data_IF_082859984467
#
_entry.id   IF_082859984467
#
_cell.length_a   1.000
_cell.length_b   1.000
_cell.length_c   1.000
_cell.angle_alpha   90.00
_cell.angle_beta   90.00
_cell.angle_gamma   90.00
#
_symmetry.space_group_name_H-M   'P 1'
#
loop_
_entity.id
_entity.type
_entity.pdbx_description
1 polymer ?
#
# COMPACT_ATOMS: atom_id res chain seq x y z
N UNK A 1 -1.11 33.29 -1.42
CA UNK A 1 -2.04 31.99 -1.16
C UNK A 1 -1.16 31.33 -1.99
N UNK A 2 -0.88 29.87 -1.64
CA UNK A 2 0.52 29.12 -2.44
C UNK A 2 -0.75 28.03 -2.30
N UNK A 3 -0.35 28.07 -3.48
CA UNK A 3 -1.04 26.29 -4.56
C UNK A 3 -0.45 25.12 -3.84
N UNK A 4 -1.49 24.77 -3.57
CA UNK A 4 -1.17 23.11 -2.97
C UNK A 4 -0.03 22.37 -4.02
N UNK A 5 0.90 22.22 -3.18
CA UNK A 5 2.14 21.34 -4.61
C UNK A 5 1.34 20.08 -4.67
N UNK A 6 0.75 19.55 -6.06
CA UNK A 6 0.85 18.78 -6.19
C UNK A 6 2.03 18.44 -7.24
N UNK A 7 2.40 16.85 -6.69
CA UNK A 7 3.35 16.07 -7.49
C UNK A 7 3.20 15.70 -8.90
N UNK A 8 2.79 16.81 -9.99
CA UNK A 8 2.52 16.43 -11.29
C UNK A 8 3.46 15.24 -12.00
N UNK A 9 4.02 14.80 -11.59
CA UNK A 9 5.25 13.91 -12.04
C UNK A 9 5.21 12.51 -11.30
N UNK A 10 4.17 12.34 -11.11
CA UNK A 10 3.83 10.80 -10.52
C UNK A 10 2.90 10.48 -10.88
N UNK A 11 2.75 8.77 -11.59
CA UNK A 11 1.55 7.86 -12.17
C UNK A 11 0.32 8.30 -11.55
N UNK A 12 0.34 8.88 -10.89
CA UNK A 12 -0.95 8.73 -9.54
C UNK A 12 -0.86 9.48 -8.83
N UNK A 13 -1.95 10.44 -8.10
CA UNK A 13 -1.67 11.72 -7.77
C UNK A 13 -1.73 11.09 -5.69
N UNK A 14 -0.23 12.06 -5.92
CA UNK A 14 -0.17 11.66 -4.22
C UNK A 14 -0.54 12.43 -2.98
N UNK A 15 -0.70 12.06 -1.82
CA UNK A 15 -1.16 13.08 -1.24
C UNK A 15 0.17 14.26 -0.79
N UNK A 16 -0.15 15.36 -0.35
CA UNK A 16 0.73 16.44 -0.16
C UNK A 16 1.21 16.55 1.13
N UNK A 17 1.92 17.28 1.33
CA UNK A 17 2.76 17.64 3.22
C UNK A 17 1.83 18.02 3.93
N UNK A 18 0.39 18.80 2.85
CA UNK A 18 -0.43 19.46 3.90
C UNK A 18 -1.82 18.39 4.04
N UNK A 19 -1.55 17.32 3.54
CA UNK A 19 -2.81 16.98 4.08
C UNK A 19 -3.55 16.73 5.84
N UNK A 20 -4.45 17.64 5.74
CA UNK A 20 -5.56 17.65 7.48
C UNK A 20 -5.21 16.38 7.91
N UNK A 21 -5.68 15.35 7.29
CA UNK A 21 -6.01 13.52 7.66
C UNK A 21 -5.15 12.68 7.44
N UNK A 22 -4.05 12.51 8.32
CA UNK A 22 -2.72 11.80 8.55
C UNK A 22 -3.21 10.07 7.98
N UNK A 23 -4.79 9.83 7.92
CA UNK A 23 -5.31 8.17 7.92
C UNK A 23 -5.77 8.58 6.68
N UNK A 24 -5.97 9.29 5.89
CA UNK A 24 -6.42 9.46 4.78
C UNK A 24 -5.54 9.62 3.48
N UNK A 25 -4.29 10.51 4.06
CA UNK A 25 -2.96 10.28 3.16
C UNK A 25 -2.68 9.07 3.07
N UNK A 26 -2.60 8.13 4.29
CA UNK A 26 -2.18 7.04 4.34
C UNK A 26 -2.12 5.85 3.41
N UNK A 27 -4.00 5.78 3.62
CA UNK A 27 -4.45 5.13 2.43
C UNK A 27 -4.49 5.60 0.90
N UNK A 28 -4.69 6.71 0.68
CA UNK A 28 -4.70 7.22 -1.04
C UNK A 28 -3.05 6.54 -1.01
N UNK A 29 -1.90 7.10 -0.11
CA UNK A 29 -0.93 6.64 -0.65
C UNK A 29 -0.82 5.04 -1.41
N UNK A 30 -1.57 4.31 -0.32
CA UNK A 30 -1.33 2.92 -0.57
C UNK A 30 -1.99 2.24 -1.45
N UNK A 31 -3.14 3.07 -1.68
CA UNK A 31 -3.89 2.58 -3.33
C UNK A 31 -3.28 3.39 -4.44
N UNK A 32 -2.47 4.48 -4.23
CA UNK A 32 -1.79 4.78 -5.62
C UNK A 32 -0.28 4.17 -5.47
N UNK A 33 0.23 3.50 -5.41
CA UNK A 33 1.50 2.47 -4.52
C UNK A 33 0.72 1.08 -5.71
N UNK A 34 -0.40 0.76 -5.70
CA UNK A 34 -0.97 -0.67 -6.19
C UNK A 34 -1.13 0.03 -7.21
N UNK A 35 -2.15 1.28 -7.64
CA UNK A 35 -2.29 1.31 -8.80
C UNK A 35 -1.20 2.17 -9.53
N UNK A 36 0.23 2.72 -9.25
CA UNK A 36 1.03 2.48 -10.28
C UNK A 36 1.67 1.37 -10.65
N UNK A 37 1.68 -0.25 -9.64
CA UNK A 37 2.29 -1.18 -10.07
C UNK A 37 1.17 -2.43 -10.88
N UNK A 38 0.33 -2.05 -11.11
CA UNK A 38 -1.02 -2.38 -12.16
C UNK A 38 -0.74 -1.46 -13.29
N UNK A 39 -0.58 0.01 -13.54
CA UNK A 39 -0.16 0.31 -14.59
C UNK A 39 0.82 0.04 -15.09
N UNK A 40 2.05 -0.38 -14.49
CA UNK A 40 3.40 -1.08 -14.84
C UNK A 40 2.69 -2.40 -15.75
N UNK A 41 2.01 -3.24 -14.72
CA UNK A 41 1.18 -4.60 -15.31
C UNK A 41 0.53 -4.39 -16.64
N UNK A 42 0.13 -2.98 -16.92
CA UNK A 42 -1.17 -2.60 -18.03
C UNK A 42 -0.05 -2.70 -19.49
N UNK A 43 0.87 -1.46 -18.93
CA UNK A 43 1.02 -0.56 -19.91
C UNK A 43 2.58 -1.12 -20.68
N UNK A 44 3.21 -1.63 -19.66
CA UNK A 44 5.04 -1.86 -19.81
C UNK A 44 5.14 -3.53 -19.74
N UNK A 45 4.33 -4.18 -18.92
CA UNK A 45 4.78 -5.78 -18.96
C UNK A 45 3.78 -6.47 -20.01
N UNK A 46 3.86 -7.01 -21.44
CA UNK A 46 3.12 -7.47 -22.07
C UNK A 46 3.45 -9.08 -22.00
N UNK A 47 3.99 -9.53 -21.50
CA UNK A 47 3.95 -11.09 -21.27
C UNK A 47 4.49 -12.21 -20.78
N UNK A 48 4.41 -13.12 -20.38
CA UNK A 48 4.83 -13.64 -19.05
C UNK A 48 5.99 -14.70 -19.19
N UNK A 49 6.54 -14.51 -19.82
CA UNK A 49 7.77 -14.39 -20.02
C UNK A 49 8.44 -13.62 -19.33
N UNK A 50 8.43 -12.40 -19.35
CA UNK A 50 9.11 -10.78 -18.72
C UNK A 50 8.46 -11.24 -17.50
N UNK A 51 7.19 -11.87 -16.99
CA UNK A 51 7.07 -11.84 -15.19
C UNK A 51 8.00 -12.52 -14.61
N UNK A 52 8.47 -14.19 -15.22
CA UNK A 52 9.46 -15.12 -15.16
C UNK A 52 10.46 -15.29 -15.31
N UNK A 53 11.38 -14.43 -16.40
CA UNK A 53 12.73 -14.27 -15.91
C UNK A 53 13.36 -13.91 -14.76
N UNK A 54 13.91 -14.57 -14.74
CA UNK A 54 15.46 -14.65 -13.94
C UNK A 54 16.04 -13.45 -13.78
N UNK A 55 16.51 -13.05 -12.95
CA UNK A 55 17.29 -11.63 -12.73
C UNK A 55 19.19 -12.21 -12.25
N UNK A 56 19.55 -11.52 -13.18
CA UNK A 56 21.27 -11.52 -13.59
C UNK A 56 21.13 -10.83 -12.07
N UNK A 57 20.86 -9.32 -11.36
CA UNK A 57 20.98 -8.65 -10.85
C UNK A 57 20.79 -8.87 -9.37
N UNK A 58 19.58 -9.59 -9.47
CA UNK A 58 18.88 -10.34 -8.70
C UNK A 58 18.78 -11.82 -8.27
N UNK A 59 19.80 -12.51 -8.25
CA UNK A 59 19.64 -14.02 -8.02
C UNK A 59 18.63 -14.24 -7.22
N UNK A 60 17.43 -15.23 -8.10
CA UNK A 60 16.42 -15.78 -7.62
C UNK A 60 15.45 -14.84 -7.60
N UNK A 61 15.16 -14.11 -7.99
CA UNK A 61 14.37 -12.96 -8.43
C UNK A 61 13.97 -12.80 -9.50
N UNK A 62 12.54 -12.25 -10.02
CA UNK A 62 12.06 -12.23 -10.97
C UNK A 62 10.73 -10.68 -10.80
N UNK A 63 10.25 -10.05 -11.93
CA UNK A 63 9.43 -9.32 -11.96
C UNK A 63 8.15 -9.65 -11.32
N UNK A 64 7.74 -11.27 -11.50
CA UNK A 64 6.45 -12.02 -11.40
C UNK A 64 6.26 -12.16 -9.65
N UNK A 65 7.55 -12.80 -8.94
CA UNK A 65 7.69 -12.81 -7.41
C UNK A 65 7.89 -11.68 -6.88
N UNK A 66 8.29 -10.48 -6.87
CA UNK A 66 7.96 -9.24 -6.64
C UNK A 66 6.92 -8.55 -6.43
N UNK A 67 6.00 -8.19 -7.89
CA UNK A 67 4.85 -8.39 -7.37
C UNK A 67 3.85 -8.96 -6.57
N UNK A 68 3.72 -10.71 -6.61
CA UNK A 68 3.01 -11.60 -6.20
C UNK A 68 3.82 -11.29 -4.74
N UNK A 69 4.82 -10.97 -4.47
CA UNK A 69 4.95 -10.53 -2.52
C UNK A 69 3.81 -9.68 -1.96
N UNK A 70 3.80 -8.20 -2.82
CA UNK A 70 3.17 -7.31 -2.74
C UNK A 70 1.70 -7.55 -2.30
N UNK A 71 1.43 -8.33 -3.65
CA UNK A 71 -0.32 -8.87 -3.18
C UNK A 71 -0.35 -9.38 -2.02
N UNK A 72 0.30 -10.62 -2.05
CA UNK A 72 0.61 -10.84 -0.37
C UNK A 72 0.64 -10.72 0.58
N UNK A 73 0.80 -9.44 0.65
CA UNK A 73 1.66 -8.42 1.92
C UNK A 73 0.43 -7.99 2.22
N UNK A 74 -0.65 -6.95 0.98
CA UNK A 74 -1.70 -6.43 1.27
C UNK A 74 -3.15 -7.14 1.52
N UNK A 75 -2.85 -8.64 1.06
CA UNK A 75 -3.97 -9.31 1.12
C UNK A 75 -4.09 -9.60 2.66
N UNK A 76 -3.09 -9.87 2.94
CA UNK A 76 -2.66 -11.04 4.79
C UNK A 76 -2.76 -9.44 5.57
N UNK A 77 -3.02 -8.38 5.21
CA UNK A 77 -2.81 -7.06 5.90
C UNK A 77 -4.37 -6.73 6.13
N UNK A 78 -5.15 -6.95 4.88
CA UNK A 78 -6.81 -6.85 4.46
C UNK A 78 -7.68 -8.00 5.34
N UNK A 79 -6.88 -9.30 5.02
CA UNK A 79 -8.03 -10.43 5.58
C UNK A 79 -8.65 -10.57 6.98
N UNK A 80 -7.78 -10.40 7.85
CA UNK A 80 -8.87 -9.56 9.06
C UNK A 80 -9.34 -8.23 9.68
N UNK A 81 -9.62 -7.75 8.28
CA UNK A 81 -10.09 -6.43 8.48
C UNK A 81 -11.36 -6.43 7.79
N UNK A 82 -11.41 -7.09 6.47
CA UNK A 82 -11.89 -6.49 5.53
C UNK A 82 -12.70 -7.76 4.68
N UNK A 83 -13.64 -8.34 4.34
CA UNK A 83 -15.21 -7.88 4.26
C UNK A 83 -15.66 -7.94 5.30
N UNK A 84 -15.29 -8.75 6.37
CA UNK A 84 -15.99 -9.64 7.59
C UNK A 84 -14.86 -8.88 8.61
N UNK A 85 -14.71 -8.06 9.29
CA UNK A 85 -14.13 -7.76 10.19
C UNK A 85 -14.60 -8.88 11.59
N UNK A 86 -13.49 -8.74 12.50
CA UNK A 86 -13.99 -9.50 13.87
C UNK A 86 -14.68 -8.41 14.76
N UNK A 87 -15.67 -8.52 15.47
CA UNK A 87 -16.62 -7.73 16.83
C UNK A 87 -15.19 -7.80 17.81
N UNK A 88 -15.21 -6.88 18.55
CA UNK A 88 -14.76 -6.42 19.61
C UNK A 88 -15.77 -7.69 20.54
N UNK A 89 -15.12 -8.91 21.86
CA UNK A 89 -13.80 -7.73 22.57
C UNK A 89 -12.47 -8.48 21.07
N UNK A 90 -12.63 -9.08 19.88
CA UNK A 90 -11.03 -9.58 19.45
C UNK A 90 -10.37 -9.11 18.72
N UNK A 91 -9.16 -8.95 19.35
CA UNK A 91 -8.20 -8.19 18.55
C UNK A 91 -7.32 -9.28 17.22
N UNK A 92 -7.58 -8.86 15.80
CA UNK A 92 -8.19 -8.61 15.20
C UNK A 92 -5.66 -9.25 14.85
N UNK A 93 -5.13 -10.45 14.04
CA UNK A 93 -4.51 -11.36 13.82
C UNK A 93 -3.69 -10.52 12.19
N UNK A 94 -2.81 -10.42 11.89
CA UNK A 94 -2.06 -10.18 10.47
C UNK A 94 -1.25 -10.87 10.23
N UNK A 95 -1.53 -12.20 9.76
CA UNK A 95 -0.82 -12.80 9.61
C UNK A 95 -0.09 -13.03 8.05
N UNK A 96 1.47 -12.61 8.01
CA UNK A 96 2.03 -12.60 6.71
C UNK A 96 2.36 -13.45 5.94
N UNK A 97 2.31 -14.81 6.82
CA UNK A 97 2.51 -16.37 6.28
C UNK A 97 1.59 -16.82 6.30
N UNK A 98 0.03 -16.26 5.63
CA UNK A 98 -1.33 -16.85 5.89
C UNK A 98 -1.47 -16.67 4.05
N UNK A 99 -0.28 -17.32 3.67
CA UNK A 99 -0.44 -17.76 1.91
C UNK A 99 -1.56 -18.46 1.69
N UNK A 100 -1.97 -18.01 0.19
CA UNK A 100 -3.42 -18.96 -0.48
C UNK A 100 -2.11 -19.83 -1.77
N UNK A 101 -1.82 -21.44 -1.49
CA UNK A 101 -0.81 -21.51 -1.83
C UNK A 101 -0.76 -22.19 -3.81
N UNK A 102 -2.48 -22.15 -3.99
CA UNK A 102 -2.85 -22.15 -5.33
C UNK A 102 -3.02 -21.14 -6.26
N UNK A 103 -2.79 -20.27 -5.54
CA UNK A 103 -2.64 -18.92 -6.25
C UNK A 103 -1.29 -18.11 -6.23
N UNK A 104 -0.37 -18.76 -5.79
CA UNK A 104 1.09 -18.19 -5.97
C UNK A 104 1.73 -17.90 -7.04
N UNK A 105 1.51 -19.64 -7.30
CA UNK A 105 2.45 -19.38 -8.72
C UNK A 105 1.69 -18.93 -9.99
N UNK A 106 0.20 -19.16 -10.09
CA UNK A 106 -0.62 -18.30 -11.13
C UNK A 106 0.44 -17.00 -10.44
N UNK A 107 -0.05 -16.12 -9.69
CA UNK A 107 -0.02 -14.69 -9.46
C UNK A 107 1.81 -14.09 -9.72
N UNK A 108 2.36 -15.24 -9.85
CA UNK A 108 4.18 -14.92 -10.04
C UNK A 108 4.54 -15.18 -11.61
N UNK A 109 3.42 -15.63 -12.15
CA UNK A 109 4.01 -16.38 -13.72
C UNK A 109 2.80 -16.12 -14.72
N UNK A 110 1.89 -15.47 -14.40
CA UNK A 110 0.74 -15.47 -15.20
C UNK A 110 -0.03 -13.80 -15.03
N UNK A 111 0.45 -12.94 -16.25
CA UNK A 111 0.12 -11.66 -16.47
C UNK A 111 -0.59 -11.24 -16.15
N UNK A 112 -2.07 -12.31 -16.51
CA UNK A 112 -3.53 -12.12 -16.17
C UNK A 112 -3.66 -12.73 -14.92
N UNK A 113 -3.24 -13.41 -14.00
CA UNK A 113 -3.45 -13.79 -13.22
C UNK A 113 -2.94 -12.28 -11.81
N UNK A 114 -1.84 -12.09 -12.43
CA UNK A 114 -1.16 -11.01 -11.41
C UNK A 114 -2.02 -9.71 -11.78
N UNK A 115 -2.12 -9.05 -12.67
CA UNK A 115 -2.98 -7.92 -13.44
C UNK A 115 -4.44 -8.33 -12.37
N UNK A 116 -5.42 -9.29 -12.56
CA UNK A 116 -6.35 -9.84 -11.77
C UNK A 116 -6.12 -9.67 -10.22
N UNK A 117 -5.07 -9.78 -9.11
CA UNK A 117 -4.51 -10.18 -8.45
C UNK A 117 -4.79 -8.72 -7.36
N UNK A 118 -3.48 -7.93 -8.34
CA UNK A 118 -3.26 -6.39 -8.07
C UNK A 118 -4.47 -5.33 -8.28
N UNK A 119 -5.51 -5.59 -9.21
CA UNK A 119 -6.48 -4.91 -9.63
C UNK A 119 -7.48 -5.16 -8.08
N UNK A 120 -7.67 -6.42 -7.83
CA UNK A 120 -8.37 -6.63 -6.89
C UNK A 120 -8.20 -6.58 -5.48
N UNK A 121 -6.64 -5.96 -5.07
CA UNK A 121 -5.69 -5.20 -3.97
C UNK A 121 -6.64 -3.73 -4.28
N UNK A 122 -6.55 -3.09 -4.84
CA UNK A 122 -6.76 -1.64 -5.13
C UNK A 122 -7.75 -1.33 -4.77
N UNK A 123 -9.24 -2.34 -5.28
CA UNK A 123 -10.46 -2.18 -5.11
C UNK A 123 -10.91 -2.65 -3.44
N UNK A 124 -10.17 -3.64 -3.04
CA UNK A 124 -10.43 -3.83 -1.53
C UNK A 124 -9.71 -3.18 -0.31
N UNK A 125 -8.79 -2.34 -0.67
CA UNK A 125 -8.39 -0.92 -0.20
C UNK A 125 -9.05 0.29 0.31
N UNK A 126 -9.57 0.47 -1.49
CA UNK A 126 -10.74 1.27 -1.45
C UNK A 126 -12.02 0.78 -1.13
N UNK A 127 -12.55 0.14 -0.78
CA UNK A 127 -13.66 -0.64 -0.31
C UNK A 127 -13.29 -0.76 1.21
N UNK A 128 -12.71 -0.91 2.00
CA UNK A 128 -12.38 -1.01 3.17
C UNK A 128 -12.11 0.27 3.91
N UNK A 129 -11.67 1.41 3.09
CA UNK A 129 -11.73 2.23 3.42
C UNK A 129 -12.80 3.19 3.51
N UNK A 130 -13.72 2.80 2.65
CA UNK A 130 -15.29 3.49 2.61
C UNK A 130 -15.71 2.94 4.12
N UNK A 131 -15.69 1.71 4.15
CA UNK A 131 -16.26 0.92 5.06
C UNK A 131 -15.99 1.46 6.60
N UNK A 132 -14.98 2.25 6.58
CA UNK A 132 -14.08 2.63 7.85
C UNK A 132 -15.29 4.00 7.78
N UNK A 133 -14.92 4.96 7.13
CA UNK A 133 -15.78 5.83 7.28
C UNK A 133 -17.42 5.86 7.27
N UNK A 134 -18.02 4.85 7.02
CA UNK A 134 -19.68 4.36 7.11
C UNK A 134 -19.79 3.60 8.46
N UNK A 135 -18.43 3.13 9.28
CA UNK A 135 -18.84 2.95 10.55
C UNK A 135 -18.75 4.08 11.08
N UNK A 136 -17.33 5.09 11.02
CA UNK A 136 -17.19 6.38 11.56
C UNK A 136 -18.47 6.98 11.72
N UNK A 137 -19.31 7.11 10.45
CA UNK A 137 -20.77 7.83 10.14
C UNK A 137 -22.12 7.77 10.90
N UNK A 138 -21.87 6.09 11.11
CA UNK A 138 -22.97 5.27 11.78
C UNK A 138 -22.79 5.57 13.57
N UNK A 139 -21.65 5.59 14.07
CA UNK A 139 -21.27 5.81 15.25
C UNK A 139 -21.65 7.44 15.39
N UNK A 140 -21.39 8.14 14.63
CA UNK A 140 -21.62 9.75 15.02
C UNK A 140 -23.30 10.08 15.09
N UNK A 141 -24.41 9.50 13.83
CA UNK A 141 -25.53 9.33 13.99
C UNK A 141 -26.17 8.44 15.66
N UNK A 142 -25.54 7.42 15.91
CA UNK A 142 -25.92 7.03 17.22
C UNK A 142 -25.56 7.76 18.35
N UNK A 143 -24.11 8.17 18.72
CA UNK A 143 -24.59 9.59 19.69
C UNK A 143 -24.89 10.77 19.46
N UNK A 144 -24.92 11.61 18.44
CA UNK A 144 -26.15 12.39 18.34
C UNK A 144 -27.14 12.14 18.90
N UNK A 145 -27.99 11.12 18.01
CA UNK A 145 -29.22 11.11 18.86
C UNK A 145 -29.61 10.58 20.39
N UNK A 146 -28.34 10.38 20.84
CA UNK A 146 -28.76 9.98 22.07
C UNK A 146 -27.99 10.96 23.39
N UNK A 147 -27.77 11.97 22.61
CA UNK A 147 -27.02 13.48 23.08
C UNK A 147 -28.51 14.21 22.99
N UNK A 148 -29.37 14.05 21.70
CA UNK A 148 -30.66 14.65 21.72
C UNK A 148 -31.75 14.56 22.45
N UNK A 149 -31.74 13.26 23.29
CA UNK A 149 -32.21 12.76 23.88
C UNK A 149 -31.90 13.08 25.11
N UNK A 150 -30.85 13.65 25.70
CA UNK A 150 -30.12 13.75 26.76
C UNK A 150 -30.48 15.57 26.93
N UNK A 151 -30.60 15.77 26.44
CA UNK A 151 -30.83 17.48 26.02
C UNK A 151 -32.30 17.77 26.26
N UNK A 152 -33.24 16.89 26.62
CA UNK A 152 -34.49 17.50 26.83
C UNK A 152 -34.50 17.23 28.79
N UNK A 153 -33.68 16.72 29.12
CA UNK A 153 -33.46 16.79 30.20
C UNK A 153 -32.50 17.43 31.42
N UNK A 154 -31.15 17.86 30.86
CA UNK A 154 -30.41 18.74 31.93
C UNK A 154 -29.86 20.34 31.05
N UNK A 155 -29.91 21.24 31.56
CA UNK A 155 -29.11 22.56 31.02
C UNK A 155 -27.50 22.17 31.65
N UNK A 156 -26.81 22.73 30.50
CA UNK A 156 -25.36 23.13 30.45
C UNK A 156 -24.45 22.37 31.10
N UNK A 157 -23.68 21.86 30.62
CA UNK A 157 -22.25 21.59 30.95
C UNK A 157 -21.30 21.61 29.47
N UNK A 158 -19.96 22.33 30.05
CA UNK A 158 -18.91 22.70 29.21
C UNK A 158 -18.70 21.93 27.92
N UNK A 159 -18.47 22.63 26.93
CA UNK A 159 -17.48 21.89 25.89
C UNK A 159 -16.33 21.43 26.18
N UNK A 160 -16.04 19.90 25.93
CA UNK A 160 -14.90 19.44 25.72
C UNK A 160 -14.70 19.46 24.23
N UNK A 161 -14.16 20.11 23.32
CA UNK A 161 -13.88 19.79 21.92
C UNK A 161 -13.12 18.62 21.90
N UNK A 162 -13.44 17.65 21.69
CA UNK A 162 -13.14 16.03 21.40
C UNK A 162 -13.39 16.14 19.97
N UNK A 163 -11.90 16.73 19.40
CA UNK A 163 -11.81 16.64 17.70
C UNK A 163 -12.64 15.27 17.20
N UNK A 164 -13.17 15.92 15.80
CA UNK A 164 -14.05 14.74 15.11
C UNK A 164 -12.75 14.30 14.54
N UNK A 165 -13.07 12.71 15.37
CA UNK A 165 -12.71 11.58 14.27
C UNK A 165 -13.18 10.66 13.52
N UNK A 166 -12.42 10.86 12.55
CA UNK A 166 -13.09 10.23 11.51
C UNK A 166 -12.93 8.67 11.71
N UNK A 167 -13.76 7.92 10.87
CA UNK A 167 -14.20 6.78 11.59
C UNK A 167 -12.78 5.75 10.71
N UNK A 168 -12.29 6.28 10.06
CA UNK A 168 -10.82 5.67 9.15
C UNK A 168 -9.83 5.81 10.05
N UNK A 169 -10.19 7.12 10.56
CA UNK A 169 -8.91 7.68 11.34
C UNK A 169 -8.89 6.77 13.18
N UNK A 170 -9.97 6.56 13.38
CA UNK A 170 -10.06 5.57 14.75
C UNK A 170 -9.92 4.46 14.14
N UNK A 171 -9.92 3.49 13.10
CA UNK A 171 -9.19 2.48 12.59
C UNK A 171 -8.24 2.30 12.41
N UNK A 172 -7.20 3.68 11.78
CA UNK A 172 -5.66 3.60 12.34
C UNK A 172 -4.97 3.03 13.51
N UNK A 173 -5.69 3.55 14.73
CA UNK A 173 -5.55 3.46 15.97
C UNK A 173 -6.21 1.83 16.30
N UNK A 174 -6.80 1.10 15.82
CA UNK A 174 -7.14 0.13 15.79
C UNK A 174 -5.74 -1.43 16.64
N UNK A 175 -5.86 -1.72 17.31
CA UNK A 175 -4.97 -2.89 17.61
C UNK A 175 -4.74 -3.83 17.39
N UNK A 176 -3.79 -4.61 17.25
CA UNK A 176 -3.76 -5.63 16.08
C UNK A 176 -2.77 -6.34 16.40
N UNK A 177 -2.49 -7.74 16.29
CA UNK A 177 -1.24 -8.59 16.99
C UNK A 177 -0.78 -8.83 15.10
N UNK A 178 0.79 -9.06 14.62
CA UNK A 178 1.23 -9.44 13.69
C UNK A 178 1.83 -10.72 14.30
N UNK A 179 1.81 -11.51 13.39
CA UNK A 179 2.64 -13.14 13.22
C UNK A 179 3.47 -13.08 11.77
N UNK A 180 4.58 -13.60 11.58
CA UNK A 180 5.20 -14.12 10.84
C UNK A 180 6.70 -15.22 11.43
N UNK A 181 7.04 -15.77 10.11
CA UNK A 181 7.81 -16.73 10.51
C UNK A 181 9.56 -16.09 10.02
N UNK A 182 10.53 -15.85 10.93
CA UNK A 182 11.70 -15.60 10.56
C UNK A 182 12.00 -16.27 11.24
N UNK A 183 13.14 -17.22 11.10
CA UNK A 183 12.83 -18.59 10.68
C UNK A 183 11.89 -19.06 11.30
N UNK A 184 11.64 -18.31 13.02
CA UNK A 184 10.73 -18.93 13.62
C UNK A 184 9.52 -17.97 13.91
N UNK A 185 8.69 -18.66 14.55
CA UNK A 185 7.24 -17.40 14.95
C UNK A 185 7.61 -16.41 15.21
N UNK A 186 7.05 -15.42 15.25
CA UNK A 186 7.44 -13.74 15.54
C UNK A 186 6.07 -13.39 15.77
N UNK A 187 5.59 -13.00 16.83
CA UNK A 187 4.31 -12.43 17.45
C UNK A 187 4.66 -11.16 18.18
N UNK A 188 3.90 -10.27 17.70
CA UNK A 188 4.06 -8.65 17.94
C UNK A 188 2.94 -7.99 18.06
N UNK A 189 2.73 -7.03 18.74
CA UNK A 189 1.88 -6.30 18.90
C UNK A 189 1.95 -4.99 18.22
N UNK A 190 0.68 -4.32 17.43
CA UNK A 190 0.83 -3.39 16.32
C UNK A 190 -0.68 -2.65 16.24
N UNK A 191 -0.41 -1.83 15.63
CA UNK A 191 -1.96 -0.70 15.03
C UNK A 191 -2.08 -1.20 13.70
N UNK A 192 -3.27 -0.90 13.14
CA UNK A 192 -4.15 -0.95 11.34
C UNK A 192 -2.72 0.27 10.49
N UNK A 193 -2.81 0.94 11.47
CA UNK A 193 -2.23 2.44 10.76
C UNK A 193 -0.62 2.11 10.69
N UNK A 194 0.06 1.40 11.59
CA UNK A 194 1.02 1.18 11.17
C UNK A 194 1.95 -0.43 10.51
N UNK A 195 0.79 -0.83 10.37
CA UNK A 195 0.77 -2.07 9.60
C UNK A 195 0.16 -1.45 8.18
N UNK A 196 -0.54 -0.74 7.99
CA UNK A 196 -1.00 -0.27 6.31
C UNK A 196 0.68 0.68 5.83
N UNK A 197 1.17 1.40 7.25
CA UNK A 197 2.88 2.19 6.82
C UNK A 197 3.38 1.19 6.25
N UNK A 198 3.58 -0.07 7.20
CA UNK A 198 4.61 -1.00 6.54
C UNK A 198 4.47 -1.98 5.46
N UNK A 199 3.24 -1.78 4.81
CA UNK A 199 2.59 -2.30 3.73
C UNK A 199 2.99 -1.55 2.71
N UNK A 200 3.09 0.00 2.71
CA UNK A 200 3.46 0.55 1.91
C UNK A 200 5.02 0.78 1.12
N UNK A 201 5.69 1.18 2.68
CA UNK A 201 6.99 0.94 2.14
C UNK A 201 7.54 -0.39 2.01
N UNK A 202 7.07 -1.39 2.24
CA UNK A 202 7.55 -2.60 2.05
C UNK A 202 7.15 -2.62 0.09
N UNK A 203 6.11 -2.22 -0.45
CA UNK A 203 5.81 -1.95 -1.73
C UNK A 203 6.68 -1.04 -2.21
N UNK A 204 7.33 -0.04 -2.01
CA UNK A 204 8.12 0.60 -2.66
C UNK A 204 9.77 0.41 -2.63
N UNK A 205 9.84 -0.88 -1.41
CA UNK A 205 11.53 -1.50 -1.46
C UNK A 205 11.06 -2.52 -2.70
N UNK A 206 10.32 -2.82 -2.77
CA UNK A 206 10.17 -4.11 -3.80
C UNK A 206 9.72 -3.58 -5.18
N UNK A 207 9.45 -2.47 -5.78
CA UNK A 207 9.48 -1.90 -6.25
C UNK A 207 10.52 -1.08 -6.98
N UNK A 208 11.35 -0.94 -6.20
CA UNK A 208 13.33 -0.52 -6.16
C UNK A 208 13.32 -1.31 -7.17
N UNK A 209 13.91 -2.73 -6.30
CA UNK A 209 14.44 -3.40 -6.84
C UNK A 209 13.31 -3.97 -8.50
N UNK A 210 12.15 -4.45 -8.49
CA UNK A 210 11.44 -4.19 -9.75
C UNK A 210 11.87 -3.60 -10.90
N UNK A 211 11.94 -2.14 -10.28
CA UNK A 211 12.66 -1.30 -11.59
C UNK A 211 14.04 -1.48 -12.43
N UNK A 212 14.66 -2.43 -11.09
CA UNK A 212 15.93 -2.55 -11.41
C UNK A 212 15.82 -3.96 -12.29
N UNK A 213 15.19 -5.10 -12.71
CA UNK A 213 15.27 -5.75 -13.36
C UNK A 213 14.20 -5.51 -14.76
N UNK A 214 13.63 -4.65 -14.32
CA UNK A 214 12.63 -4.07 -15.59
C UNK A 214 13.26 -2.96 -16.75
N UNK A 215 13.89 -2.41 -15.97
CA UNK A 215 15.00 -1.33 -16.76
C UNK A 215 16.12 -1.79 -17.34
N UNK A 216 16.67 -2.36 -16.65
CA UNK A 216 18.16 -3.00 -16.89
C UNK A 216 18.64 -4.14 -17.64
N UNK A 217 17.85 -5.39 -17.29
CA UNK A 217 17.78 -6.59 -17.87
C UNK A 217 16.67 -6.61 -18.64
N UNK A 218 15.70 -6.06 -19.03
CA UNK A 218 14.33 -6.61 -19.76
C UNK A 218 14.32 -5.03 -20.80
N UNK A 219 15.13 -4.64 -20.65
CA UNK A 219 15.16 -2.84 -21.24
C UNK A 219 13.84 -2.74 -21.28
N UNK A 220 12.65 -2.40 -20.23
CA UNK A 220 11.43 -2.07 -20.51
C UNK A 220 11.66 -0.49 -20.19
N UNK A 221 10.91 0.74 -20.59
CA UNK A 221 10.77 2.09 -20.31
C UNK A 221 9.61 2.07 -19.14
N UNK A 222 10.34 2.62 -17.95
CA UNK A 222 9.39 2.81 -16.67
C UNK A 222 9.36 4.50 -16.51
N UNK A 223 7.82 4.92 -16.03
CA UNK A 223 8.50 6.21 -15.46
C UNK A 223 9.48 6.48 -14.34
N UNK A 224 10.39 7.71 -14.18
CA UNK A 224 11.28 7.70 -13.28
C UNK A 224 11.00 7.20 -12.01
N UNK A 225 9.85 8.05 -11.35
CA UNK A 225 9.28 7.94 -10.13
C UNK A 225 8.69 6.48 -9.55
N UNK A 226 8.45 5.37 -10.59
CA UNK A 226 7.96 4.43 -9.82
C UNK A 226 9.16 3.41 -9.23
N UNK A 227 8.73 2.77 -8.00
CA UNK A 227 10.01 2.43 -7.21
C UNK A 227 10.58 3.41 -6.72
N UNK A 228 10.35 5.23 -6.95
CA UNK A 228 11.31 5.85 -5.72
C UNK A 228 10.15 6.26 -4.38
N UNK A 229 11.39 6.74 -3.55
CA UNK A 229 10.12 6.76 -1.80
C UNK A 229 9.67 7.90 -2.05
N UNK A 230 8.62 8.35 -1.78
CA UNK A 230 7.68 9.74 -1.90
C UNK A 230 8.48 10.51 -1.13
N UNK A 231 9.06 10.32 -0.50
CA UNK A 231 10.39 11.29 0.55
C UNK A 231 11.48 11.83 -0.17
N UNK A 232 12.09 11.27 -1.05
CA UNK A 232 12.60 11.41 -2.04
C UNK A 232 12.28 12.53 -3.14
N UNK A 233 10.86 12.16 -3.63
CA UNK A 233 10.35 13.03 -5.02
C UNK A 233 10.01 14.29 -4.01
N UNK A 234 9.52 14.32 -2.60
CA UNK A 234 9.43 15.76 -2.13
C UNK A 234 10.85 15.82 -1.87
N UNK A 235 11.58 15.46 -1.46
CA UNK A 235 13.09 16.35 -2.08
C UNK A 235 13.87 16.90 -3.12
N UNK A 236 13.14 15.91 -3.88
CA UNK A 236 13.68 16.49 -5.54
C UNK A 236 13.26 17.74 -6.16
N UNK A 237 11.96 18.32 -5.34
CA UNK A 237 11.34 19.57 -5.80
C UNK A 237 11.02 19.58 -7.15
N UNK A 238 10.08 20.84 -7.66
CA UNK A 238 9.89 20.98 -9.02
C UNK A 238 10.77 21.32 -10.17
N UNK A 239 12.07 21.82 -9.61
CA UNK A 239 13.03 21.82 -10.72
C UNK A 239 13.58 20.43 -11.34
N UNK A 240 14.07 19.67 -10.12
CA UNK A 240 14.51 18.17 -10.98
C UNK A 240 14.04 17.68 -12.29
N UNK A 241 14.82 17.32 -12.55
CA UNK A 241 14.61 16.56 -14.19
C UNK A 241 15.16 15.55 -13.75
N UNK A 242 14.61 14.24 -14.15
CA UNK A 242 15.31 12.83 -14.54
C UNK A 242 16.49 12.59 -15.26
N UNK A 243 17.54 12.35 -14.80
CA UNK A 243 18.17 12.07 -15.79
C UNK A 243 18.02 11.29 -17.39
N UNK A 244 18.53 11.87 -18.48
CA UNK A 244 18.36 11.63 -19.56
C UNK A 244 19.21 10.45 -19.87
N UNK A 245 18.08 8.89 -19.72
CA UNK A 245 18.60 7.86 -20.69
C UNK A 245 19.56 7.70 -21.28
N UNK A 246 20.54 6.78 -22.36
CA UNK A 246 20.97 5.64 -21.92
C UNK A 246 22.24 5.59 -22.22
N UNK A 247 23.12 5.27 -21.45
CA UNK A 247 24.48 5.05 -21.45
C UNK A 247 24.08 3.36 -20.63
N UNK A 248 24.71 2.25 -21.53
CA UNK A 248 24.89 0.57 -21.56
C UNK A 248 25.72 0.67 -20.06
N UNK A 249 24.61 0.37 -19.31
CA UNK A 249 25.84 -0.15 -17.94
C UNK A 249 25.83 -1.86 -18.58
N UNK A 250 27.11 -1.79 -18.84
CA UNK A 250 27.65 -3.28 -18.92
C UNK A 250 27.82 -4.03 -17.69
N UNK A 251 27.02 -4.76 -17.11
CA UNK A 251 27.36 -6.03 -16.15
C UNK A 251 28.86 -6.62 -16.43
N UNK A 252 29.84 -6.37 -15.74
CA UNK A 252 30.76 -7.39 -16.03
C UNK A 252 30.55 -8.41 -14.82
N UNK A 253 29.88 -9.65 -15.91
CA UNK A 253 30.17 -10.99 -14.99
C UNK A 253 31.87 -11.70 -14.76
N UNK A 254 32.41 -11.36 -13.28
CA UNK A 254 33.50 -11.67 -12.72
C UNK A 254 33.06 -12.54 -12.02
N UNK A 255 32.80 -13.88 -12.86
CA UNK A 255 32.67 -15.41 -12.44
C UNK A 255 34.12 -15.76 -11.67
N UNK A 256 34.48 -15.79 -10.76
CA UNK A 256 35.50 -16.51 -9.72
C UNK A 256 34.64 -17.90 -9.29
N UNK A 257 35.19 -18.70 -10.41
CA UNK A 257 35.05 -20.85 -9.62
C UNK A 257 35.01 -20.60 -7.91
#
# INVERSE_FOLDING_TARGET
MSLPTTLNHTLVPMPTRQHSDRAEALLTLSIALIDSALDILQHHVHTDEQLTRDSALLPGGTLGKHFRHVIETFRAFLLPLYPVPTTPPHIPEINYDAIVPSSRRPIARSLDACRAAMRQVGKDLSAWGESCRERGRARKAATDAHEEKRQSEKSKSMHNAGGERDGLADEMERIVRVAAITPTKQEMGSTVGRELWYCSIHAIHHFSMLRTIAVYELNLDLPVEFGTAPSTLLYRGLAWKPPVERKHVKVVRTSKL
#
